data_IF_231247987625
#
_entry.id   IF_231247987625
#
_cell.length_a   1.000
_cell.length_b   1.000
_cell.length_c   1.000
_cell.angle_alpha   90.00
_cell.angle_beta   90.00
_cell.angle_gamma   90.00
#
_symmetry.space_group_name_H-M   'P 1'
#
loop_
_entity.id
_entity.type
_entity.pdbx_description
1 polymer ?
#
# COMPACT_ATOMS: atom_id res chain seq x y z
N UNK A 1 17.95 -3.98 -28.66
CA UNK A 1 18.19 -2.73 -27.40
C UNK A 1 16.48 -2.21 -26.82
N UNK A 2 16.00 -2.51 -28.41
CA UNK A 2 14.52 -1.68 -27.97
C UNK A 2 13.33 -2.29 -27.39
N UNK A 3 13.77 -3.91 -27.10
CA UNK A 3 12.81 -4.57 -25.96
C UNK A 3 12.74 -4.83 -24.83
N UNK A 4 13.88 -4.23 -24.13
CA UNK A 4 14.29 -4.65 -22.94
C UNK A 4 13.65 -3.16 -21.95
N UNK A 5 13.63 -2.12 -23.10
CA UNK A 5 13.22 -0.46 -22.06
C UNK A 5 11.35 -0.92 -22.40
N UNK A 6 10.59 -1.33 -22.92
CA UNK A 6 9.30 -1.69 -22.96
C UNK A 6 9.03 -2.79 -21.93
N UNK A 7 9.43 -3.82 -21.56
CA UNK A 7 9.56 -5.06 -20.82
C UNK A 7 8.96 -3.72 -19.45
N UNK A 8 10.21 -3.11 -19.02
CA UNK A 8 9.90 -2.26 -17.74
C UNK A 8 9.29 -1.42 -17.95
N UNK A 9 8.56 -1.00 -18.85
CA UNK A 9 7.57 0.24 -18.52
C UNK A 9 6.10 -0.83 -18.84
N UNK A 10 5.64 -1.94 -19.16
CA UNK A 10 4.23 -2.87 -19.20
C UNK A 10 4.52 -3.36 -17.75
N UNK A 11 5.39 -3.36 -17.27
CA UNK A 11 5.84 -4.02 -15.67
C UNK A 11 5.71 -3.42 -14.51
N UNK A 12 6.24 -1.91 -15.11
CA UNK A 12 6.14 -0.72 -14.07
C UNK A 12 4.62 -0.26 -13.93
N UNK A 13 3.98 -0.09 -14.87
CA UNK A 13 2.23 -0.09 -15.18
C UNK A 13 1.34 -0.74 -14.61
N UNK A 14 2.21 -2.45 -14.66
CA UNK A 14 1.25 -3.69 -13.98
C UNK A 14 1.25 -3.69 -12.57
N UNK A 15 2.48 -3.42 -11.89
CA UNK A 15 2.81 -3.58 -10.21
C UNK A 15 2.31 -1.84 -9.96
N UNK A 16 1.90 -0.73 -10.85
CA UNK A 16 1.29 0.34 -10.45
C UNK A 16 -0.14 0.43 -10.57
N UNK A 17 -0.50 -0.69 -10.99
CA UNK A 17 -2.06 -1.02 -11.10
C UNK A 17 -2.57 -1.62 -10.11
N UNK A 18 -1.53 -3.06 -10.02
CA UNK A 18 -1.83 -3.99 -8.89
C UNK A 18 -1.72 -3.16 -7.72
N UNK A 19 -0.68 -2.44 -7.42
CA UNK A 19 -0.63 -1.55 -5.65
C UNK A 19 -1.66 -0.29 -5.66
N UNK A 20 -2.35 0.42 -7.05
CA UNK A 20 -3.79 0.85 -6.60
C UNK A 20 -4.66 0.28 -6.41
N UNK A 21 -4.98 -0.55 -7.47
CA UNK A 21 -6.34 -1.77 -7.17
C UNK A 21 -6.50 -1.93 -5.11
N UNK A 22 -4.78 -2.72 -4.45
CA UNK A 22 -4.85 -2.94 -3.73
C UNK A 22 -5.08 -2.01 -2.39
N UNK A 23 -4.17 -0.74 -2.88
CA UNK A 23 -4.71 0.71 -1.88
C UNK A 23 -6.39 1.14 -1.76
N UNK A 24 -6.81 1.11 -3.16
CA UNK A 24 -8.06 1.44 -3.30
C UNK A 24 -8.84 0.67 -2.77
N UNK A 25 -9.43 -0.84 -2.98
CA UNK A 25 -9.94 -1.98 -2.56
C UNK A 25 -10.09 -1.66 -1.28
N UNK A 26 -8.54 -1.66 -0.46
CA UNK A 26 -8.47 -1.75 1.11
C UNK A 26 -8.51 -0.33 2.08
N UNK A 27 -8.70 0.55 1.04
CA UNK A 27 -9.51 2.27 1.70
C UNK A 27 -11.43 1.55 1.28
N UNK A 28 -11.42 0.91 0.51
CA UNK A 28 -13.23 1.08 0.38
C UNK A 28 -13.30 -0.40 1.33
N UNK A 29 -12.98 -0.98 1.77
CA UNK A 29 -13.02 -2.14 3.03
C UNK A 29 -12.92 -1.62 3.89
N UNK A 30 -12.27 -0.63 4.59
CA UNK A 30 -11.84 0.06 5.48
C UNK A 30 -13.36 1.29 5.98
N UNK A 31 -13.71 2.07 5.13
CA UNK A 31 -15.23 2.44 4.84
C UNK A 31 -16.12 1.55 5.37
N UNK A 32 -16.11 0.67 4.28
CA UNK A 32 -17.19 -0.11 4.62
C UNK A 32 -17.43 -0.91 5.93
N UNK A 33 -16.31 -1.24 6.42
CA UNK A 33 -16.43 -1.31 7.48
C UNK A 33 -16.76 -0.43 8.67
N UNK A 34 -16.15 0.27 8.82
CA UNK A 34 -16.80 1.97 9.13
C UNK A 34 -17.97 2.34 9.30
N UNK A 35 -18.23 2.08 8.37
CA UNK A 35 -19.85 2.31 8.16
C UNK A 35 -20.83 1.39 8.70
N UNK A 36 -20.78 0.31 8.22
CA UNK A 36 -20.75 -1.04 8.91
C UNK A 36 -20.96 -1.37 10.44
N UNK A 37 -19.85 -0.85 10.88
CA UNK A 37 -19.42 -1.11 12.76
C UNK A 37 -20.81 -1.28 13.62
N UNK A 38 -22.03 -0.01 13.69
CA UNK A 38 -23.16 -0.34 14.47
C UNK A 38 -23.60 -1.89 13.95
N UNK A 39 -23.79 -2.17 12.66
CA UNK A 39 -24.65 -3.40 12.48
C UNK A 39 -23.50 -4.67 12.63
N UNK A 40 -22.67 -4.89 12.44
CA UNK A 40 -22.12 -5.85 12.93
C UNK A 40 -21.66 -5.69 14.79
N UNK A 41 -21.69 -4.79 15.70
CA UNK A 41 -21.97 -4.55 17.14
C UNK A 41 -23.37 -5.12 17.36
N UNK A 42 -24.52 -4.71 16.32
CA UNK A 42 -26.05 -5.14 16.72
C UNK A 42 -26.19 -6.73 16.54
N UNK A 43 -25.50 -7.13 15.50
CA UNK A 43 -25.69 -8.94 15.32
C UNK A 43 -24.88 -9.95 15.87
N UNK A 44 -23.78 -9.34 15.85
CA UNK A 44 -22.54 -10.48 16.34
C UNK A 44 -21.77 -9.60 17.55
N UNK A 45 -22.01 -8.33 18.16
CA UNK A 45 -21.32 -8.09 19.74
C UNK A 45 -19.75 -7.58 19.24
N UNK A 46 -20.04 -7.30 17.91
CA UNK A 46 -18.27 -6.80 17.55
C UNK A 46 -18.32 -5.37 17.44
N UNK A 47 -17.25 -4.89 18.64
CA UNK A 47 -16.53 -3.65 18.46
C UNK A 47 -16.11 -3.31 17.72
N UNK A 48 -15.89 -2.22 16.94
CA UNK A 48 -14.93 -2.29 15.57
C UNK A 48 -13.90 -0.49 15.62
N UNK A 49 -13.28 -0.22 15.87
CA UNK A 49 -12.77 0.89 15.81
C UNK A 49 -12.35 1.11 14.51
N UNK A 50 -11.78 2.70 14.69
CA UNK A 50 -11.24 3.05 13.46
C UNK A 50 -10.17 4.04 13.74
N UNK A 51 -9.04 3.11 12.79
CA UNK A 51 -7.76 3.04 12.64
C UNK A 51 -7.20 4.25 11.94
N UNK A 52 -6.93 5.45 12.85
CA UNK A 52 -6.62 6.69 11.61
C UNK A 52 -4.85 5.85 11.05
N UNK A 53 -4.17 4.80 11.32
CA UNK A 53 -3.06 4.69 10.71
C UNK A 53 -3.29 3.41 9.54
N UNK A 54 -4.01 2.77 10.17
CA UNK A 54 -4.54 1.90 8.93
C UNK A 54 -5.06 2.88 7.27
N UNK A 55 -5.81 3.71 8.18
CA UNK A 55 -6.36 4.32 6.69
C UNK A 55 -4.78 5.27 5.73
N UNK A 56 -4.37 6.06 6.54
CA UNK A 56 -3.04 6.73 6.54
C UNK A 56 -2.08 5.32 5.04
N UNK A 57 -2.07 4.39 5.77
CA UNK A 57 -1.37 3.13 4.94
C UNK A 57 -1.86 2.91 3.47
N UNK A 58 -3.69 2.73 4.05
CA UNK A 58 -3.82 2.47 2.55
C UNK A 58 -4.00 3.65 1.50
N UNK A 59 -3.92 5.11 2.04
CA UNK A 59 -4.05 5.83 1.23
C UNK A 59 -2.93 6.26 0.33
N UNK A 60 -1.98 6.01 1.42
CA UNK A 60 -0.49 6.76 1.16
C UNK A 60 0.38 5.33 -0.45
N UNK A 61 -0.08 3.92 -0.06
CA UNK A 61 -0.41 3.23 -0.95
C UNK A 61 -1.00 2.96 -2.16
N UNK A 62 -2.24 3.87 -2.22
CA UNK A 62 -2.94 4.36 -3.32
C UNK A 62 -2.31 4.94 -3.82
N UNK A 63 -1.49 6.20 -3.61
CA UNK A 63 -1.39 7.47 -4.21
C UNK A 63 -0.11 6.88 -4.75
N UNK A 64 0.84 5.73 -3.98
CA UNK A 64 1.89 5.26 -4.60
C UNK A 64 2.10 4.47 -5.73
N UNK A 65 0.70 3.98 -5.83
CA UNK A 65 0.72 2.85 -7.37
C UNK A 65 0.40 4.08 -8.70
N UNK A 66 -0.57 4.73 -8.48
CA UNK A 66 -0.82 5.57 -9.05
C UNK A 66 -0.04 6.48 -9.75
N UNK A 67 1.12 7.06 -8.59
CA UNK A 67 2.15 7.85 -8.84
C UNK A 67 2.96 7.41 -9.78
N UNK A 68 3.13 6.07 -9.51
CA UNK A 68 3.81 4.91 -10.50
C UNK A 68 3.27 4.22 -12.21
N UNK A 69 2.13 4.91 -12.13
CA UNK A 69 1.54 4.56 -13.45
C UNK A 69 1.66 6.08 -14.26
N UNK A 70 1.36 7.06 -13.73
CA UNK A 70 1.91 8.49 -14.78
C UNK A 70 2.93 8.49 -14.78
N UNK A 71 4.43 8.07 -14.00
CA UNK A 71 5.41 8.17 -14.22
C UNK A 71 5.69 7.25 -15.21
N UNK A 72 5.68 6.09 -15.38
CA UNK A 72 5.73 4.79 -16.48
C UNK A 72 5.14 5.54 -17.45
N UNK A 73 3.58 5.83 -17.87
CA UNK A 73 3.09 6.59 -19.14
C UNK A 73 3.92 7.58 -19.55
N UNK A 74 4.50 8.75 -18.56
CA UNK A 74 5.08 9.63 -19.29
C UNK A 74 6.37 9.16 -19.68
N UNK A 75 7.19 8.11 -19.19
CA UNK A 75 7.90 8.11 -19.96
C UNK A 75 7.92 7.36 -21.50
N UNK A 76 6.82 6.23 -21.06
CA UNK A 76 6.32 5.17 -22.68
C UNK A 76 6.21 6.62 -23.44
N UNK A 77 5.11 8.06 -23.25
CA UNK A 77 5.15 9.22 -23.83
C UNK A 77 6.94 9.98 -24.51
N UNK A 78 7.70 9.57 -23.87
CA UNK A 78 9.07 10.25 -24.37
C UNK A 78 9.79 11.43 -23.30
N UNK A 79 8.39 11.75 -22.28
CA UNK A 79 8.69 12.74 -21.23
C UNK A 79 9.28 12.14 -20.29
N UNK A 80 10.20 12.96 -19.85
CA UNK A 80 10.96 12.80 -18.63
C UNK A 80 9.86 12.58 -17.46
N UNK A 81 10.20 12.33 -16.64
CA UNK A 81 9.40 12.10 -14.94
C UNK A 81 10.25 11.56 -14.08
N UNK A 82 10.55 12.82 -13.65
CA UNK A 82 11.78 12.71 -12.13
C UNK A 82 10.41 13.17 -11.18
N UNK A 83 9.30 13.62 -11.09
CA UNK A 83 8.35 13.87 -10.30
C UNK A 83 7.52 12.84 -9.69
N UNK A 84 6.88 12.29 -10.36
CA UNK A 84 6.00 11.37 -9.82
C UNK A 84 6.69 10.27 -9.49
N UNK A 85 8.11 9.72 -10.38
CA UNK A 85 8.40 8.69 -9.87
C UNK A 85 9.05 9.14 -8.00
N UNK A 86 9.74 10.56 -8.00
CA UNK A 86 9.73 10.37 -6.25
C UNK A 86 8.93 10.22 -5.46
N UNK A 87 7.83 11.02 -6.00
CA UNK A 87 5.98 10.94 -5.24
C UNK A 87 5.39 9.55 -5.03
N UNK A 88 5.73 8.13 -5.98
CA UNK A 88 5.89 6.88 -5.64
C UNK A 88 6.30 6.51 -4.91
N UNK A 89 8.29 6.69 -4.91
CA UNK A 89 9.07 6.09 -3.84
C UNK A 89 8.67 6.95 -2.43
N UNK A 90 7.97 8.24 -2.48
CA UNK A 90 8.11 8.78 -1.21
C UNK A 90 6.91 8.24 -0.22
N UNK A 91 5.79 8.03 -1.13
CA UNK A 91 4.53 7.48 -0.46
C UNK A 91 4.58 6.47 -0.29
N UNK A 92 5.29 5.28 -0.88
CA UNK A 92 5.80 3.65 -0.66
C UNK A 92 6.50 4.14 0.76
N UNK A 93 7.57 4.62 0.89
CA UNK A 93 8.70 4.95 2.03
C UNK A 93 7.35 5.30 3.20
N UNK A 94 6.75 6.59 3.03
CA UNK A 94 5.71 6.69 4.07
C UNK A 94 4.71 5.58 4.50
N UNK A 95 4.57 4.54 3.42
CA UNK A 95 3.31 3.70 4.04
C UNK A 95 4.21 2.32 4.75
N UNK A 96 5.10 2.32 4.44
CA UNK A 96 6.12 1.24 4.77
C UNK A 96 6.95 1.53 6.53
N UNK A 97 6.73 3.35 6.28
CA UNK A 97 7.20 3.29 7.40
C UNK A 97 5.98 3.66 8.59
N UNK A 98 4.91 3.51 8.38
CA UNK A 98 3.79 3.20 9.02
C UNK A 98 3.94 1.52 9.29
N UNK A 99 3.91 0.45 8.94
CA UNK A 99 3.70 -0.48 8.48
C UNK A 99 4.59 -1.49 9.75
N UNK A 100 6.27 -0.80 9.72
CA UNK A 100 7.23 -1.13 10.00
C UNK A 100 7.17 -0.60 11.89
N UNK A 101 6.76 0.87 11.85
CA UNK A 101 6.13 1.48 13.25
C UNK A 101 5.00 0.66 14.01
N UNK A 102 3.69 -0.23 13.02
CA UNK A 102 2.58 -0.62 13.38
C UNK A 102 3.24 -1.64 14.12
N UNK A 103 3.81 -2.89 13.48
CA UNK A 103 4.64 -4.11 13.91
C UNK A 103 5.34 -4.01 15.20
N UNK A 104 6.37 -2.65 15.24
CA UNK A 104 7.14 -3.02 16.46
C UNK A 104 6.15 -2.38 17.78
N UNK A 105 4.89 -2.03 18.07
CA UNK A 105 4.14 -1.72 18.54
C UNK A 105 3.56 -2.88 19.25
N UNK A 106 2.74 -3.35 18.12
CA UNK A 106 1.39 -4.44 18.37
C UNK A 106 1.93 -5.99 17.79
N UNK A 107 2.87 -5.90 17.41
CA UNK A 107 3.60 -7.30 16.87
C UNK A 107 2.83 -7.24 15.23
N UNK A 108 3.08 -8.70 14.46
CA UNK A 108 2.54 -8.98 13.53
C UNK A 108 0.99 -8.85 13.10
N UNK A 109 0.12 -8.90 14.45
CA UNK A 109 -1.33 -8.68 14.88
C UNK A 109 -1.83 -7.32 14.77
N UNK A 110 -0.89 -6.44 14.44
CA UNK A 110 -1.20 -5.21 14.71
C UNK A 110 -2.44 -4.19 14.06
N UNK A 111 -2.84 -4.92 12.76
CA UNK A 111 -4.51 -4.86 11.71
C UNK A 111 -5.33 -4.95 12.39
N UNK A 112 -5.45 -6.32 13.12
CA UNK A 112 -6.36 -7.04 13.92
C UNK A 112 -6.05 -6.23 15.32
N UNK A 113 -5.45 -5.97 15.90
CA UNK A 113 -5.20 -4.91 17.00
C UNK A 113 -6.09 -3.85 16.93
N UNK A 114 -5.90 -3.42 16.25
CA UNK A 114 -6.63 -1.89 15.75
C UNK A 114 -8.25 -1.85 15.51
N UNK A 115 -8.45 -2.73 14.74
CA UNK A 115 -10.16 -2.79 13.87
C UNK A 115 -10.54 -3.37 15.80
N UNK A 116 -9.86 -4.18 16.43
CA UNK A 116 -10.79 -5.13 17.50
C UNK A 116 -10.15 -5.23 19.05
N UNK A 117 -9.51 -4.01 18.52
CA UNK A 117 -8.83 -3.93 20.19
C UNK A 117 -8.29 -5.13 21.34
N UNK A 118 -8.83 -5.36 21.97
CA UNK A 118 -8.63 -6.60 22.98
C UNK A 118 -9.19 -7.67 22.59
N UNK A 119 -10.22 -7.91 21.87
CA UNK A 119 -11.36 -9.13 21.84
C UNK A 119 -10.29 -10.30 20.98
N UNK A 120 -10.66 -11.31 21.38
CA UNK A 120 -9.78 -12.56 20.84
C UNK A 120 -10.23 -12.32 19.37
N UNK A 121 -10.34 -12.09 18.67
CA UNK A 121 -10.77 -12.41 16.87
C UNK A 121 -9.28 -11.30 16.63
N UNK A 122 -8.79 -10.11 17.54
CA UNK A 122 -8.35 -9.00 17.10
C UNK A 122 -6.32 -9.78 16.75
N UNK A 123 -6.17 -11.22 17.61
CA UNK A 123 -5.26 -11.98 18.15
C UNK A 123 -5.22 -13.61 16.95
N UNK A 124 -6.55 -13.20 15.76
CA UNK A 124 -6.52 -14.31 14.99
C UNK A 124 -5.50 -14.19 14.06
N UNK A 125 -4.62 -15.58 13.74
CA UNK A 125 -4.04 -15.80 12.95
C UNK A 125 -3.99 -15.23 11.29
N UNK A 126 -5.11 -14.88 10.85
CA UNK A 126 -5.54 -14.36 10.15
C UNK A 126 -4.74 -12.80 9.98
N UNK A 127 -4.75 -12.03 10.92
CA UNK A 127 -4.14 -11.01 10.83
C UNK A 127 -3.06 -10.84 11.33
N UNK A 128 -2.26 -11.83 11.66
CA UNK A 128 -0.66 -11.96 12.27
C UNK A 128 -0.46 -12.10 10.56
N UNK A 129 -1.06 -12.83 9.29
CA UNK A 129 -1.02 -13.06 8.23
C UNK A 129 -0.80 -12.04 7.22
N UNK A 130 -1.85 -11.35 7.65
CA UNK A 130 -2.10 -9.67 7.12
C UNK A 130 -1.48 -8.93 7.43
N UNK A 131 -0.85 -8.71 8.43
CA UNK A 131 0.15 -7.55 9.02
C UNK A 131 1.90 -8.40 8.34
N UNK A 132 2.12 -9.32 8.30
CA UNK A 132 3.33 -9.75 7.53
C UNK A 132 3.45 -9.58 6.09
N UNK A 133 1.84 -10.25 5.42
CA UNK A 133 1.99 -9.72 3.85
C UNK A 133 1.98 -8.38 3.46
N UNK A 134 1.50 -7.50 4.49
CA UNK A 134 1.74 -6.17 4.34
C UNK A 134 3.30 -4.95 4.26
N UNK A 135 3.80 -5.82 5.04
CA UNK A 135 5.04 -5.55 5.45
C UNK A 135 5.91 -5.93 4.01
N UNK A 136 5.74 -7.35 3.74
CA UNK A 136 6.86 -7.90 2.24
C UNK A 136 6.26 -6.88 1.16
N UNK A 137 5.22 -7.20 1.52
CA UNK A 137 4.26 -6.23 -0.12
C UNK A 137 4.76 -4.90 -0.27
N UNK A 138 4.60 -4.32 0.98
CA UNK A 138 5.09 -2.85 0.72
C UNK A 138 6.98 -2.50 1.09
N UNK A 139 7.30 -3.42 1.42
CA UNK A 139 9.05 -3.68 1.38
C UNK A 139 9.41 -3.48 -0.27
N UNK A 140 8.73 -4.81 -1.06
CA UNK A 140 9.03 -5.35 -1.98
C UNK A 140 8.64 -4.08 -2.85
N UNK A 141 7.67 -3.31 -3.11
CA UNK A 141 6.81 -2.51 -3.90
C UNK A 141 7.97 -0.81 -3.70
N UNK A 142 8.07 -0.52 -1.98
CA UNK A 142 9.55 0.26 -2.21
C UNK A 142 10.69 0.61 -2.68
N UNK A 143 11.63 -0.93 -3.01
CA UNK A 143 12.49 -1.17 -3.36
C UNK A 143 12.28 -0.96 -4.96
N UNK A 144 10.94 -1.60 -5.80
CA UNK A 144 11.06 -1.35 -6.58
C UNK A 144 10.18 -0.08 -7.64
N UNK A 145 9.44 0.72 -6.77
CA UNK A 145 9.51 1.78 -7.46
C UNK A 145 10.93 2.82 -7.30
N UNK A 146 11.78 2.58 -5.98
CA UNK A 146 12.96 3.09 -5.80
C UNK A 146 14.29 2.59 -7.31
N UNK A 147 14.15 1.37 -7.57
CA UNK A 147 14.63 1.17 -8.61
C UNK A 147 14.58 1.68 -9.82
N UNK A 148 12.82 1.86 -10.12
CA UNK A 148 12.84 2.77 -11.10
C UNK A 148 13.20 3.60 -11.15
N UNK A 149 12.53 5.08 -10.18
CA UNK A 149 13.21 5.71 -9.89
C UNK A 149 14.75 6.70 -10.76
N UNK A 150 15.67 5.61 -9.56
CA UNK A 150 17.20 5.99 -10.10
C UNK A 150 17.59 5.46 -11.14
N UNK A 151 16.81 4.43 -12.24
CA UNK A 151 17.24 4.32 -13.51
C UNK A 151 16.86 5.00 -14.73
N UNK A 152 15.43 5.98 -14.28
CA UNK A 152 15.00 7.04 -15.05
C UNK A 152 16.13 8.63 -14.87
N UNK A 153 16.77 8.32 -13.48
CA UNK A 153 17.87 9.47 -13.68
C UNK A 153 19.02 9.24 -14.01
N UNK A 154 19.14 8.17 -14.62
CA UNK A 154 20.57 7.60 -15.49
C UNK A 154 20.57 7.91 -16.99
N UNK A 155 19.49 7.81 -17.30
CA UNK A 155 19.48 8.12 -19.02
C UNK A 155 19.92 9.61 -19.49
N UNK A 156 20.41 10.01 -18.73
CA UNK A 156 20.54 11.52 -19.11
C UNK A 156 22.27 11.29 -19.48
#
# INVERSE_FOLDING_TARGET
MHNTNQSKIILGLFIGEITFIIGLLSTALYFGVYYGASFFHDLLGLNLYSSRWLLSFCIFLTFSGLFMQISVMRIALGAKDFFFSIFSTSTAAISLGIVVYRIMIFGFDWIGRELFKNQALAKHEAFSLLGIFTLVYTFLFFVYSGTLTTSINKSD
#
